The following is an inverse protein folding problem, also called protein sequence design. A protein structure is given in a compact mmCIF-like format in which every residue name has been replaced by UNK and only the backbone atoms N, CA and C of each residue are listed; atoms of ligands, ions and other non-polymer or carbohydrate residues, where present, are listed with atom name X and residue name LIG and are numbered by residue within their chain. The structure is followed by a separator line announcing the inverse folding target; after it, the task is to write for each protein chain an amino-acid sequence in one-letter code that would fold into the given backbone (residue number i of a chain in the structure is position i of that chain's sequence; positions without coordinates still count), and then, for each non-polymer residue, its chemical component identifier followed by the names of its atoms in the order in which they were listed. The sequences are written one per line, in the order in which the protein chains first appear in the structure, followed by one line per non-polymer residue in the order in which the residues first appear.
data_IF_042443289813
#
_entry.id   IF_042443289813
#
_cell.length_a   1.000
_cell.length_b   1.000
_cell.length_c   1.000
_cell.angle_alpha   90.00
_cell.angle_beta   90.00
_cell.angle_gamma   90.00
#
_symmetry.space_group_name_H-M   'P 1'
#
loop_
_entity.id
_entity.type
_entity.pdbx_description
1 polymer ?
#
# COMPACT_ATOMS: atom_id res chain seq x y z
N UNK A 1 56.38 62.92 -55.38
CA UNK A 1 55.45 61.37 -56.18
C UNK A 1 55.99 60.16 -55.69
N UNK A 2 55.90 59.26 -55.09
CA UNK A 2 54.70 59.19 -54.34
C UNK A 2 54.95 58.01 -53.04
N UNK A 3 53.79 58.11 -52.10
CA UNK A 3 54.51 57.52 -51.11
C UNK A 3 54.05 56.07 -50.23
N UNK A 4 54.33 55.68 -49.51
CA UNK A 4 54.57 54.15 -49.18
C UNK A 4 53.19 53.83 -48.72
N UNK A 5 52.22 53.14 -48.77
CA UNK A 5 51.19 52.53 -48.32
C UNK A 5 51.34 51.35 -47.62
N UNK A 6 50.82 52.39 -46.07
CA UNK A 6 50.77 51.37 -45.15
C UNK A 6 49.68 50.75 -45.03
N UNK A 7 49.26 49.53 -44.81
CA UNK A 7 48.50 49.02 -44.64
C UNK A 7 47.83 48.68 -42.84
N UNK A 8 47.04 49.54 -42.86
CA UNK A 8 46.36 49.30 -41.31
C UNK A 8 45.19 48.15 -41.01
N UNK A 9 45.30 47.40 -40.48
CA UNK A 9 44.26 45.64 -40.07
C UNK A 9 43.79 46.94 -39.01
N UNK A 10 42.46 47.35 -39.01
CA UNK A 10 41.97 47.38 -38.17
C UNK A 10 40.96 46.50 -37.47
N UNK A 11 41.30 45.67 -36.41
CA UNK A 11 40.52 44.80 -35.82
C UNK A 11 39.26 45.00 -35.48
N UNK A 12 38.13 44.92 -35.99
CA UNK A 12 37.00 45.01 -35.22
C UNK A 12 36.54 44.15 -34.23
N UNK A 13 36.71 44.51 -33.05
CA UNK A 13 36.04 43.54 -32.15
C UNK A 13 34.97 43.90 -32.23
N UNK A 14 33.94 42.73 -33.05
CA UNK A 14 32.65 42.27 -32.44
C UNK A 14 32.58 41.55 -31.16
N UNK A 15 32.35 42.07 -29.98
CA UNK A 15 31.60 41.95 -28.41
C UNK A 15 30.86 41.19 -29.54
N UNK A 16 30.87 39.85 -29.19
CA UNK A 16 29.78 38.52 -29.34
C UNK A 16 28.39 38.83 -27.76
N UNK A 17 27.59 39.47 -27.57
CA UNK A 17 26.88 39.29 -26.75
C UNK A 17 26.28 37.33 -26.62
N UNK A 18 27.24 36.74 -26.08
CA UNK A 18 26.40 35.58 -25.65
C UNK A 18 25.34 35.99 -25.28
N UNK A 19 24.38 35.70 -25.80
CA UNK A 19 22.71 35.53 -25.41
C UNK A 19 23.06 34.41 -24.67
N UNK A 20 23.15 33.68 -23.60
CA UNK A 20 23.55 32.43 -22.73
C UNK A 20 21.85 32.22 -23.24
N UNK A 21 21.13 30.94 -23.81
CA UNK A 21 20.13 30.57 -23.77
C UNK A 21 20.09 29.63 -22.43
N UNK A 22 19.25 30.30 -21.48
CA UNK A 22 19.07 29.89 -20.29
C UNK A 22 18.38 28.34 -20.65
N UNK A 23 18.55 27.29 -20.37
CA UNK A 23 17.62 26.12 -20.82
C UNK A 23 16.75 25.81 -20.08
N UNK A 24 15.84 25.85 -20.67
CA UNK A 24 14.21 25.79 -20.62
C UNK A 24 14.22 24.76 -19.09
N UNK A 25 14.11 25.59 -17.84
CA UNK A 25 13.84 25.15 -16.60
C UNK A 25 12.48 24.11 -16.82
N UNK A 26 12.84 22.64 -16.60
CA UNK A 26 12.08 21.69 -16.37
C UNK A 26 12.18 21.39 -14.50
N UNK A 27 10.67 21.23 -14.34
CA UNK A 27 10.29 20.95 -12.62
C UNK A 27 10.61 19.59 -12.69
N UNK A 28 11.31 19.20 -11.25
CA UNK A 28 11.59 17.60 -10.72
C UNK A 28 10.46 16.75 -10.96
N UNK A 29 10.45 15.39 -11.39
CA UNK A 29 8.75 14.81 -11.47
C UNK A 29 9.37 13.44 -10.68
N UNK A 30 8.71 13.02 -10.05
CA UNK A 30 8.45 11.78 -9.18
C UNK A 30 7.06 11.38 -9.07
N UNK A 31 7.27 9.82 -8.68
CA UNK A 31 5.92 8.93 -8.71
C UNK A 31 6.19 8.26 -7.50
N UNK A 32 5.24 7.94 -6.72
CA UNK A 32 5.36 6.99 -5.73
C UNK A 32 3.68 6.31 -5.61
N UNK A 33 4.16 4.96 -4.88
CA UNK A 33 2.81 3.95 -5.04
C UNK A 33 2.64 3.89 -3.18
N UNK A 34 1.51 4.04 -2.45
CA UNK A 34 1.62 4.51 -1.28
C UNK A 34 0.02 3.80 -0.80
N UNK A 35 0.18 2.50 0.30
CA UNK A 35 -1.03 2.00 0.77
C UNK A 35 -2.35 3.41 0.73
N UNK A 36 -3.65 3.17 0.59
CA UNK A 36 -5.15 3.96 1.53
C UNK A 36 -4.66 3.92 2.96
N UNK A 37 -4.29 5.10 3.34
CA UNK A 37 -4.43 5.28 5.01
C UNK A 37 -2.70 5.21 5.16
N UNK A 38 -1.97 5.15 4.97
CA UNK A 38 -0.48 5.08 5.13
C UNK A 38 0.32 6.86 4.85
N UNK A 39 1.39 6.66 5.47
CA UNK A 39 2.42 8.24 5.41
C UNK A 39 3.91 7.34 4.61
N UNK A 40 4.16 8.57 3.82
CA UNK A 40 5.14 7.72 3.27
C UNK A 40 6.17 9.30 3.01
N UNK A 41 7.83 9.21 3.51
CA UNK A 41 8.61 10.09 3.14
C UNK A 41 9.44 10.03 2.04
N UNK A 42 9.70 11.26 1.46
CA UNK A 42 10.35 11.57 -0.09
C UNK A 42 11.48 12.51 0.08
N UNK A 43 12.70 12.13 -0.58
CA UNK A 43 13.61 13.30 -0.38
C UNK A 43 13.60 13.44 -2.17
N UNK A 44 13.78 15.29 -2.27
CA UNK A 44 13.39 16.03 -3.27
C UNK A 44 15.27 16.34 -3.18
N UNK A 45 15.52 16.01 -4.40
CA UNK A 45 17.22 17.29 -4.64
C UNK A 45 17.12 18.63 -4.37
N UNK A 46 16.09 19.40 -3.94
CA UNK A 46 15.97 21.02 -4.02
C UNK A 46 16.06 20.87 -2.62
N UNK A 47 17.24 22.22 -2.40
CA UNK A 47 17.45 22.49 -1.10
C UNK A 47 16.03 23.11 -0.49
N UNK A 48 15.69 22.55 0.72
CA UNK A 48 14.45 23.42 1.63
C UNK A 48 14.31 24.43 2.13
N UNK A 49 16.15 24.12 2.53
CA UNK A 49 16.26 24.92 3.53
C UNK A 49 16.65 26.66 3.73
N UNK A 50 16.61 26.83 2.59
CA UNK A 50 16.04 28.40 1.99
C UNK A 50 15.30 28.90 0.88
N UNK A 51 14.13 27.82 0.68
CA UNK A 51 13.33 28.17 0.24
C UNK A 51 11.55 28.88 0.96
N UNK A 52 10.76 29.34 0.00
CA UNK A 52 9.47 30.17 0.88
C UNK A 52 8.79 28.82 0.04
N UNK A 53 8.62 27.59 0.32
CA UNK A 53 8.15 26.41 -0.27
C UNK A 53 6.62 26.39 0.00
N UNK A 54 5.73 26.41 -1.43
CA UNK A 54 4.58 25.77 -0.62
C UNK A 54 4.11 24.55 -0.83
N UNK A 55 3.08 23.77 -0.88
CA UNK A 55 2.56 22.40 -1.04
C UNK A 55 1.36 22.44 -1.78
N UNK A 56 1.12 22.07 -3.20
CA UNK A 56 -0.08 21.58 -3.68
C UNK A 56 -0.67 20.81 -4.12
N UNK A 57 -1.52 20.30 -3.22
CA UNK A 57 -2.12 18.79 -3.39
C UNK A 57 -3.45 19.07 -4.73
N UNK A 58 -3.52 18.57 -5.97
CA UNK A 58 -4.88 18.89 -6.81
C UNK A 58 -6.17 18.25 -5.85
N UNK A 59 -6.19 17.30 -5.53
CA UNK A 59 -7.05 16.21 -4.35
C UNK A 59 -6.68 16.08 -3.23
N UNK A 60 -7.20 17.03 -2.41
CA UNK A 60 -6.74 16.45 -0.92
C UNK A 60 -7.83 15.32 -0.21
N UNK A 61 -8.37 15.01 -1.03
CA UNK A 61 -9.48 13.87 -0.75
C UNK A 61 -8.38 12.50 -1.27
N UNK A 62 -8.04 12.53 -1.79
CA UNK A 62 -6.78 11.49 -2.07
C UNK A 62 -5.77 11.45 -1.15
N UNK A 63 -4.62 12.35 -1.47
CA UNK A 63 -3.63 12.77 -0.38
C UNK A 63 -3.12 14.50 0.26
N UNK A 64 -2.57 14.27 1.27
CA UNK A 64 -1.79 15.88 1.43
C UNK A 64 -0.87 15.23 1.49
N UNK A 65 0.11 16.21 1.92
CA UNK A 65 1.75 16.65 2.40
C UNK A 65 2.22 17.98 2.50
N UNK A 66 2.66 17.60 3.64
CA UNK A 66 3.30 18.31 4.69
C UNK A 66 5.35 18.22 4.15
N UNK A 67 6.14 19.54 4.77
CA UNK A 67 7.12 19.51 4.31
C UNK A 67 7.83 19.77 5.65
N UNK A 68 8.77 18.76 6.20
CA UNK A 68 9.37 18.64 7.49
C UNK A 68 11.39 19.01 6.41
N UNK A 69 12.15 18.63 7.98
CA UNK A 69 13.56 18.96 7.45
C UNK A 69 14.38 18.15 7.17
N UNK A 70 13.56 17.16 6.17
CA UNK A 70 14.49 15.98 5.86
C UNK A 70 13.80 15.69 3.77
N UNK A 71 12.47 16.44 3.68
CA UNK A 71 11.70 16.17 2.81
C UNK A 71 10.37 16.44 2.33
N UNK A 72 9.38 15.68 1.82
CA UNK A 72 8.25 16.29 1.74
C UNK A 72 7.26 14.36 2.07
N UNK A 73 6.23 14.91 2.97
CA UNK A 73 5.91 13.94 4.24
C UNK A 73 4.34 13.89 3.35
N UNK A 74 4.07 12.63 2.75
CA UNK A 74 2.48 12.69 1.93
C UNK A 74 1.81 11.48 2.60
N UNK A 75 0.50 12.18 3.21
CA UNK A 75 -0.49 11.31 3.81
C UNK A 75 -1.50 10.83 2.65
N UNK A 76 -2.06 9.64 2.61
CA UNK A 76 -3.12 9.32 1.75
C UNK A 76 -4.37 8.80 2.81
N UNK A 77 -5.47 9.24 1.79
CA UNK A 77 -6.46 9.25 2.80
C UNK A 77 -7.76 8.09 1.94
N UNK A 78 -7.71 8.65 0.19
CA UNK A 78 -8.45 7.74 -0.16
C UNK A 78 -7.71 7.03 -1.53
N UNK A 79 -8.34 6.04 -2.05
CA UNK A 79 -7.49 5.27 -3.02
C UNK A 79 -7.98 5.86 -4.40
N UNK A 80 -6.89 6.18 -5.13
CA UNK A 80 -6.86 6.81 -6.42
C UNK A 80 -5.24 7.46 -6.73
N UNK A 81 -5.39 8.88 -7.53
CA UNK A 81 -4.37 9.43 -7.98
C UNK A 81 -4.71 10.75 -7.71
N UNK A 82 -3.72 11.73 -7.28
CA UNK A 82 -3.14 12.96 -7.22
C UNK A 82 -2.10 13.20 -7.94
N UNK A 83 -1.53 14.86 -8.02
CA UNK A 83 -0.46 15.33 -8.09
C UNK A 83 -0.34 16.19 -7.16
N UNK A 84 0.84 16.21 -6.63
CA UNK A 84 1.15 17.36 -5.70
C UNK A 84 2.60 18.27 -6.29
N UNK A 85 2.30 19.07 -5.62
CA UNK A 85 3.05 20.16 -6.51
C UNK A 85 4.00 20.84 -4.99
N UNK A 86 5.58 20.87 -5.40
CA UNK A 86 6.11 21.78 -4.69
C UNK A 86 6.34 22.99 -5.17
N UNK A 87 6.25 24.48 -4.80
CA UNK A 87 6.27 25.16 -5.65
C UNK A 87 7.36 26.57 -4.79
N UNK A 88 8.20 27.29 -4.68
CA UNK A 88 8.82 28.48 -4.66
C UNK A 88 8.34 29.79 -5.30
N UNK A 89 7.74 30.58 -4.51
CA UNK A 89 7.41 31.92 -5.34
C UNK A 89 6.46 31.69 -6.81
N UNK A 90 5.48 30.73 -6.67
CA UNK A 90 4.65 30.52 -8.28
C UNK A 90 5.55 29.62 -9.06
N UNK A 91 7.01 29.43 -8.70
CA UNK A 91 7.34 28.31 -9.41
C UNK A 91 7.13 26.79 -9.04
N UNK A 92 6.88 26.06 -9.85
CA UNK A 92 6.96 24.81 -9.79
C UNK A 92 8.45 23.91 -9.26
N UNK A 93 8.77 23.57 -8.53
CA UNK A 93 10.31 23.30 -8.17
C UNK A 93 10.07 21.22 -8.47
N UNK A 94 8.56 20.51 -8.12
CA UNK A 94 9.07 19.12 -8.00
C UNK A 94 7.32 18.96 -8.44
N UNK A 95 7.17 18.06 -9.64
CA UNK A 95 5.94 17.68 -9.33
C UNK A 95 6.09 15.81 -8.97
N UNK A 96 4.87 15.61 -7.92
CA UNK A 96 4.86 14.19 -6.83
C UNK A 96 3.50 13.76 -7.71
N UNK A 97 3.73 12.89 -8.47
CA UNK A 97 2.77 12.04 -8.66
C UNK A 97 1.78 10.72 -8.07
N UNK A 98 1.40 10.84 -7.15
CA UNK A 98 0.91 9.95 -5.68
C UNK A 98 -0.59 8.86 -6.40
N UNK A 99 -0.03 7.86 -6.76
CA UNK A 99 -0.91 6.95 -6.96
C UNK A 99 -0.86 6.09 -5.42
N UNK A 100 -2.40 5.88 -4.63
CA UNK A 100 -3.22 5.66 -3.48
C UNK A 100 -3.28 4.50 -4.04
N UNK A 101 -3.07 3.11 -3.50
CA UNK A 101 -3.53 1.79 -3.54
C UNK A 101 -4.60 1.39 -2.54
N UNK A 102 -5.66 0.94 -2.97
CA UNK A 102 -6.69 0.04 -1.83
C UNK A 102 -5.82 -1.45 -2.33
N UNK A 103 -5.99 -2.67 -0.96
CA UNK A 103 -5.86 -3.54 -0.95
C UNK A 103 -6.89 -4.62 -2.02
N UNK A 104 -6.29 -5.03 -3.23
CA UNK A 104 -6.26 -5.79 -4.45
C UNK A 104 -5.50 -6.83 -4.59
N UNK A 105 -6.21 -7.94 -5.34
CA UNK A 105 -5.23 -8.72 -6.26
C UNK A 105 -6.37 -10.06 -7.46
N UNK A 106 -6.36 -9.84 -8.20
CA UNK A 106 -6.24 -11.28 -8.98
C UNK A 106 -6.42 -12.40 -8.46
N UNK A 107 -5.79 -12.67 -7.52
CA UNK A 107 -5.47 -14.38 -7.01
C UNK A 107 -4.79 -14.15 -5.86
N UNK A 108 -5.39 -14.54 -4.70
CA UNK A 108 -5.12 -15.05 -3.70
C UNK A 108 -5.59 -16.42 -3.58
N UNK A 109 -4.71 -17.16 -2.85
CA UNK A 109 -5.35 -19.00 -2.08
C UNK A 109 -5.06 -18.64 -0.60
N UNK A 110 -6.05 -19.02 -0.13
CA UNK A 110 -6.34 -19.37 1.07
C UNK A 110 -5.03 -20.73 1.47
N UNK A 111 -4.43 -20.25 2.23
CA UNK A 111 -3.09 -21.71 2.85
C UNK A 111 -3.62 -22.63 3.67
N UNK A 112 -5.30 -21.64 4.84
CA UNK A 112 -5.42 -22.27 6.04
C UNK A 112 -4.95 -22.27 6.99
N UNK A 113 -5.05 -22.62 7.86
CA UNK A 113 -4.53 -22.97 9.23
C UNK A 113 -3.03 -23.25 9.78
N UNK A 114 -1.79 -22.70 9.66
CA UNK A 114 -0.90 -23.23 9.91
C UNK A 114 -0.78 -24.32 10.81
N UNK A 115 0.45 -25.59 9.95
CA UNK A 115 0.43 -26.50 11.57
C UNK A 115 1.37 -25.60 12.54
N UNK A 116 0.84 -26.33 13.67
CA UNK A 116 2.35 -26.01 14.56
C UNK A 116 3.94 -26.89 13.76
N UNK A 117 4.38 -26.57 13.68
CA UNK A 117 5.55 -26.73 13.26
C UNK A 117 7.17 -25.95 13.51
N UNK A 118 8.01 -25.85 14.77
CA UNK A 118 9.03 -25.61 14.73
C UNK A 118 9.39 -24.16 14.83
N UNK A 119 8.76 -22.93 14.52
CA UNK A 119 9.22 -21.26 14.03
C UNK A 119 8.28 -20.55 15.25
N UNK A 120 9.44 -19.98 15.66
CA UNK A 120 8.81 -19.24 16.23
C UNK A 120 8.27 -17.83 15.95
N UNK A 121 6.81 -17.50 16.23
CA UNK A 121 6.37 -16.39 15.58
C UNK A 121 5.24 -16.40 14.54
N UNK A 122 4.93 -17.56 14.18
CA UNK A 122 3.33 -18.09 13.44
C UNK A 122 2.42 -18.44 14.45
N UNK A 123 1.21 -17.47 14.53
CA UNK A 123 0.12 -17.75 15.26
C UNK A 123 -0.84 -18.26 14.25
N UNK A 124 -0.77 -19.53 14.72
CA UNK A 124 -2.15 -20.72 13.61
C UNK A 124 -3.54 -20.27 14.40
N UNK A 125 -3.45 -21.18 15.90
CA UNK A 125 -4.56 -20.82 16.57
C UNK A 125 -4.11 -20.19 18.03
N UNK A 126 -4.97 -19.40 18.94
CA UNK A 126 -4.85 -18.96 20.12
C UNK A 126 -6.16 -19.39 20.97
N UNK A 127 -6.01 -20.00 22.14
CA UNK A 127 -7.06 -20.23 22.89
C UNK A 127 -6.69 -20.20 24.20
N UNK A 128 -7.47 -19.46 24.51
CA UNK A 128 -7.31 -19.18 26.49
C UNK A 128 -8.48 -19.97 26.90
N UNK A 129 -8.55 -20.89 28.08
CA UNK A 129 -9.68 -21.15 28.83
C UNK A 129 -9.09 -21.68 30.09
N UNK A 130 -9.92 -21.86 31.14
CA UNK A 130 -9.58 -21.96 32.31
C UNK A 130 -9.82 -23.80 32.19
N UNK A 131 -10.54 -24.44 31.90
CA UNK A 131 -10.62 -25.76 31.49
C UNK A 131 -9.58 -26.24 30.39
N UNK A 132 -9.34 -27.34 30.76
CA UNK A 132 -7.91 -27.68 30.05
C UNK A 132 -8.36 -28.76 28.95
N UNK A 133 -9.26 -29.18 28.98
CA UNK A 133 -9.81 -30.22 27.72
C UNK A 133 -10.13 -29.15 26.78
N UNK A 134 -11.02 -27.97 27.16
CA UNK A 134 -11.64 -27.43 25.67
C UNK A 134 -10.87 -26.79 24.77
N UNK A 135 -9.73 -26.25 24.97
CA UNK A 135 -8.82 -26.05 23.64
C UNK A 135 -8.20 -27.39 22.41
N UNK A 136 -8.45 -28.51 23.26
CA UNK A 136 -8.05 -29.19 21.85
C UNK A 136 -9.49 -29.36 21.33
N UNK A 137 -10.65 -29.69 22.28
CA UNK A 137 -12.13 -29.95 21.09
C UNK A 137 -12.30 -28.37 20.30
N UNK A 138 -11.80 -27.27 20.92
CA UNK A 138 -12.05 -25.98 20.12
C UNK A 138 -10.83 -25.93 18.81
N UNK A 139 -9.90 -26.15 18.67
CA UNK A 139 -8.40 -26.50 17.81
C UNK A 139 -9.42 -27.62 16.65
N UNK A 140 -9.94 -28.37 17.13
CA UNK A 140 -10.58 -29.72 16.16
C UNK A 140 -11.51 -28.98 15.47
N UNK A 141 -12.27 -28.61 16.11
CA UNK A 141 -13.84 -27.47 15.39
C UNK A 141 -13.11 -26.58 14.25
N UNK A 142 -12.27 -25.59 14.58
CA UNK A 142 -11.84 -24.84 14.12
C UNK A 142 -11.21 -25.51 12.55
N UNK A 143 -10.57 -26.44 12.99
CA UNK A 143 -9.64 -27.08 11.46
C UNK A 143 -10.69 -27.50 10.55
N UNK A 144 -11.67 -28.10 11.06
CA UNK A 144 -12.83 -28.86 10.49
C UNK A 144 -13.27 -27.84 10.15
N UNK A 145 -13.89 -26.84 10.50
CA UNK A 145 -14.69 -25.42 9.68
C UNK A 145 -13.64 -24.98 8.65
N UNK A 146 -12.49 -25.00 8.72
CA UNK A 146 -11.16 -24.39 7.77
C UNK A 146 -11.52 -25.24 6.11
N UNK A 147 -11.66 -26.49 6.93
CA UNK A 147 -10.90 -27.09 5.67
C UNK A 147 -11.78 -27.02 3.97
N UNK A 148 -13.05 -26.51 4.21
CA UNK A 148 -13.21 -26.20 3.26
C UNK A 148 -13.17 -25.09 2.12
N UNK A 149 -12.27 -24.20 2.97
CA UNK A 149 -11.68 -22.81 2.49
C UNK A 149 -10.30 -23.02 2.16
N UNK A 150 -9.60 -24.25 2.29
CA UNK A 150 -8.10 -24.69 2.13
C UNK A 150 -8.27 -24.78 0.60
N UNK A 151 -7.43 -24.05 -0.38
CA UNK A 151 -7.26 -23.60 -1.37
C UNK A 151 -8.15 -22.72 -2.48
N UNK A 152 -8.86 -22.50 -1.19
CA UNK A 152 -9.88 -21.34 -1.93
C UNK A 152 -9.30 -20.16 -2.90
N UNK A 153 -9.45 -19.72 -3.90
CA UNK A 153 -8.96 -18.75 -4.50
C UNK A 153 -10.05 -17.37 -4.32
N UNK A 154 -9.74 -16.45 -3.45
CA UNK A 154 -10.18 -15.14 -3.45
C UNK A 154 -9.45 -13.73 -4.54
N UNK A 155 -10.97 -13.17 -5.40
CA UNK A 155 -10.56 -11.98 -6.08
C UNK A 155 -10.64 -10.71 -5.58
N UNK A 156 -9.84 -9.83 -5.36
CA UNK A 156 -9.95 -8.13 -5.05
C UNK A 156 -10.15 -7.48 -5.85
N UNK A 157 -11.10 -6.43 -6.35
CA UNK A 157 -10.80 -5.73 -7.39
C UNK A 157 -11.00 -4.30 -6.52
N UNK A 158 -9.92 -3.45 -6.67
CA UNK A 158 -10.16 -1.90 -6.33
C UNK A 158 -10.84 -1.14 -6.52
N UNK A 159 -11.61 -0.92 -7.71
CA UNK A 159 -12.26 -0.14 -8.22
C UNK A 159 -13.42 -0.52 -8.17
N UNK A 160 -14.07 -1.11 -7.98
CA UNK A 160 -15.58 -1.39 -7.70
C UNK A 160 -15.61 -2.50 -6.32
N UNK A 161 -14.92 -2.01 -5.65
CA UNK A 161 -14.76 -2.72 -4.12
C UNK A 161 -15.15 -4.11 -4.09
N UNK A 162 -15.70 -4.89 -5.35
CA UNK A 162 -15.67 -6.30 -4.96
C UNK A 162 -14.68 -7.28 -4.98
N UNK A 163 -15.42 -8.02 -3.55
CA UNK A 163 -14.44 -9.68 -3.70
C UNK A 163 -14.91 -10.99 -4.38
N UNK A 164 -14.62 -12.06 -4.92
CA UNK A 164 -15.20 -13.25 -4.88
C UNK A 164 -13.97 -14.45 -4.50
N UNK A 165 -14.80 -15.19 -4.01
CA UNK A 165 -14.36 -16.39 -3.14
C UNK A 165 -14.65 -17.51 -3.94
N UNK A 166 -14.05 -18.47 -4.85
CA UNK A 166 -14.16 -19.73 -5.28
C UNK A 166 -13.26 -20.68 -4.85
N UNK A 167 -14.11 -21.59 -4.07
CA UNK A 167 -14.07 -23.19 -3.13
C UNK A 167 -13.45 -24.14 -4.02
N UNK A 168 -13.01 -25.35 -3.48
CA UNK A 168 -12.78 -26.29 -4.15
C UNK A 168 -14.22 -27.31 -4.96
N UNK A 169 -15.08 -26.49 -3.92
CA UNK A 169 -16.31 -27.54 -4.37
C UNK A 169 -17.09 -26.64 -5.39
N UNK A 170 -16.54 -26.17 -5.81
CA UNK A 170 -17.38 -25.28 -7.18
C UNK A 170 -17.98 -24.27 -6.18
N UNK A 171 -18.28 -23.91 -4.93
CA UNK A 171 -19.11 -22.91 -4.28
C UNK A 171 -18.39 -21.73 -4.54
N UNK A 172 -19.13 -20.65 -5.59
CA UNK A 172 -18.67 -19.50 -5.42
C UNK A 172 -19.39 -18.32 -4.75
N UNK A 173 -18.53 -16.94 -4.03
CA UNK A 173 -19.87 -16.27 -3.71
C UNK A 173 -18.80 -15.05 -3.62
N UNK A 174 -19.62 -14.06 -3.76
CA UNK A 174 -19.58 -12.50 -4.42
C UNK A 174 -19.94 -11.57 -3.45
N UNK A 175 -19.79 -10.65 -3.01
CA UNK A 175 -19.77 -9.54 -2.11
C UNK A 175 -18.88 -8.49 -2.28
N UNK A 176 -19.22 -7.41 -1.37
CA UNK A 176 -18.53 -6.10 -1.08
C UNK A 176 -16.90 -6.29 0.00
N UNK A 177 -16.54 -5.48 0.13
CA UNK A 177 -15.37 -6.13 1.09
C UNK A 177 -14.59 -3.92 1.33
N UNK A 178 -14.27 -4.01 2.35
CA UNK A 178 -13.72 -2.97 3.09
C UNK A 178 -12.15 -3.40 3.70
N UNK A 179 -11.28 -2.65 3.50
CA UNK A 179 -10.16 -2.77 3.89
C UNK A 179 -9.40 -1.94 5.00
N UNK A 180 -8.36 -1.97 5.63
CA UNK A 180 -7.18 -1.09 5.71
C UNK A 180 -6.20 -1.98 6.04
N UNK A 181 -5.22 -1.05 6.85
CA UNK A 181 -4.10 -1.83 7.07
C UNK A 181 -3.90 -2.91 8.22
N UNK A 182 -4.80 -3.30 9.20
CA UNK A 182 -5.21 -3.90 10.32
C UNK A 182 -6.52 -4.85 10.30
N UNK A 183 -7.23 -4.63 8.92
CA UNK A 183 -8.70 -5.29 9.11
C UNK A 183 -9.31 -4.84 7.64
N UNK A 184 -9.69 -6.78 7.50
CA UNK A 184 -10.34 -6.97 6.33
C UNK A 184 -11.87 -7.17 6.52
N UNK A 185 -12.88 -6.96 6.37
CA UNK A 185 -14.43 -6.88 6.14
C UNK A 185 -15.20 -7.15 4.97
N UNK A 186 -15.60 -8.76 5.14
CA UNK A 186 -16.14 -9.15 4.14
C UNK A 186 -17.55 -9.17 4.42
N UNK A 187 -18.60 -8.58 2.97
CA UNK A 187 -20.00 -8.37 2.97
C UNK A 187 -20.41 -9.29 2.06
N UNK A 188 -21.27 -10.33 2.16
CA UNK A 188 -21.83 -11.56 0.80
C UNK A 188 -22.89 -11.94 1.90
N UNK A 189 -24.13 -12.70 0.97
CA UNK A 189 -25.02 -13.29 1.82
C UNK A 189 -25.39 -12.77 2.98
N UNK A 190 -26.07 -11.69 2.99
CA UNK A 190 -25.86 -10.65 4.24
C UNK A 190 -26.08 -10.76 5.46
N UNK A 191 -24.25 -11.91 5.73
CA UNK A 191 -23.39 -11.74 6.64
C UNK A 191 -22.50 -10.70 6.09
N UNK A 192 -21.77 -9.99 7.31
CA UNK A 192 -20.86 -9.42 7.83
C UNK A 192 -19.27 -9.91 8.51
N UNK A 193 -18.54 -10.19 7.98
CA UNK A 193 -17.57 -10.81 8.69
C UNK A 193 -16.14 -9.82 8.31
N UNK A 194 -15.64 -9.57 9.89
CA UNK A 194 -14.66 -8.62 10.41
C UNK A 194 -13.30 -9.59 10.56
N UNK A 195 -12.44 -9.19 9.80
CA UNK A 195 -11.09 -9.65 10.23
C UNK A 195 -10.08 -9.06 10.73
N UNK A 196 -9.39 -9.16 11.49
CA UNK A 196 -7.67 -9.00 11.77
C UNK A 196 -6.64 -8.77 10.47
N UNK A 197 -6.19 -8.19 9.87
CA UNK A 197 -5.19 -8.40 8.72
C UNK A 197 -3.64 -7.84 9.00
N UNK A 198 -3.00 -8.68 8.59
CA UNK A 198 -1.58 -8.12 8.35
C UNK A 198 -0.54 -8.80 7.47
N UNK A 199 0.44 -8.17 6.84
CA UNK A 199 1.16 -8.38 5.90
C UNK A 199 2.03 -9.64 6.82
N UNK A 200 2.33 -10.82 6.46
CA UNK A 200 3.16 -12.05 6.90
C UNK A 200 4.94 -11.65 6.63
N UNK A 201 5.16 -11.65 7.95
CA UNK A 201 6.84 -11.13 7.88
C UNK A 201 7.49 -12.39 7.60
N UNK A 202 8.49 -12.00 6.44
CA UNK A 202 9.41 -13.46 5.95
C UNK A 202 8.76 -14.20 4.95
N UNK A 203 7.44 -13.49 4.28
CA UNK A 203 6.76 -14.30 3.25
C UNK A 203 6.44 -12.91 2.03
N UNK A 204 7.19 -13.37 0.84
CA UNK A 204 6.76 -12.64 -0.07
C UNK A 204 5.06 -12.95 -0.34
N UNK A 205 4.46 -11.49 -0.86
CA UNK A 205 3.29 -11.76 -0.88
C UNK A 205 2.10 -12.48 -0.19
N UNK A 206 2.64 -12.71 1.32
CA UNK A 206 1.78 -13.03 2.36
C UNK A 206 0.78 -12.51 2.97
N UNK A 207 -0.17 -12.68 3.35
CA UNK A 207 -1.00 -12.17 4.60
C UNK A 207 -1.29 -13.31 5.97
N UNK A 208 -1.93 -12.57 6.41
CA UNK A 208 -2.63 -13.29 7.86
C UNK A 208 -4.00 -12.66 7.96
N UNK A 209 -4.95 -13.25 7.93
CA UNK A 209 -5.82 -12.95 8.62
C UNK A 209 -7.12 -14.04 9.45
N UNK A 210 -6.80 -12.79 10.84
CA UNK A 210 -7.10 -13.26 11.92
C UNK A 210 -8.54 -13.15 11.96
N UNK A 211 -9.23 -14.47 12.29
CA UNK A 211 -10.94 -14.24 12.73
C UNK A 211 -11.09 -14.14 14.19
N UNK A 212 -11.65 -13.21 14.83
CA UNK A 212 -11.84 -13.42 16.57
C UNK A 212 -13.27 -14.80 16.91
N UNK A 213 -13.15 -15.78 16.82
CA UNK A 213 -14.19 -16.44 17.72
C UNK A 213 -14.46 -16.83 18.95
N UNK A 214 -14.19 -15.86 20.19
CA UNK A 214 -13.93 -15.76 21.48
C UNK A 214 -15.31 -16.04 22.33
N UNK A 215 -16.58 -15.23 21.53
CA UNK A 215 -17.96 -14.88 21.64
C UNK A 215 -18.20 -16.23 20.81
N UNK A 216 -17.99 -17.38 19.95
CA UNK A 216 -18.81 -18.65 19.48
C UNK A 216 -18.59 -19.12 20.63
N UNK A 217 -17.28 -19.64 20.84
CA UNK A 217 -16.84 -20.47 21.45
C UNK A 217 -17.33 -20.62 23.38
N UNK A 218 -17.50 -18.62 23.25
CA UNK A 218 -18.12 -18.72 25.12
C UNK A 218 -19.52 -18.85 24.94
N UNK A 219 -20.70 -18.86 24.49
CA UNK A 219 -21.49 -19.55 24.28
C UNK A 219 -21.75 -20.72 23.93
N UNK A 220 -20.71 -21.60 23.25
CA UNK A 220 -20.89 -22.93 23.14
C UNK A 220 -20.26 -23.75 24.43
N UNK A 221 -19.73 -23.30 25.01
CA UNK A 221 -19.10 -23.71 26.26
C UNK A 221 -18.74 -22.59 27.46
N UNK A 222 -20.27 -22.55 27.91
CA UNK A 222 -20.03 -21.13 29.07
C UNK A 222 -19.22 -21.83 30.81
N UNK A 223 -19.39 -22.72 30.67
CA UNK A 223 -18.63 -23.66 32.07
C UNK A 223 -16.89 -23.28 31.87
N UNK A 224 -16.50 -23.21 30.59
CA UNK A 224 -14.88 -23.77 30.40
C UNK A 224 -13.65 -22.16 30.61
N UNK A 225 -14.52 -20.83 30.98
CA UNK A 225 -13.79 -19.93 31.38
C UNK A 225 -12.89 -19.10 30.59
N UNK A 226 -13.79 -19.53 29.11
CA UNK A 226 -13.06 -19.06 27.72
C UNK A 226 -12.84 -17.52 27.73
N UNK A 227 -11.57 -16.98 27.33
CA UNK A 227 -11.56 -15.88 27.29
C UNK A 227 -10.57 -15.09 26.35
N UNK A 228 -9.90 -16.19 25.34
CA UNK A 228 -9.78 -15.67 24.03
C UNK A 228 -9.30 -17.10 23.05
N UNK A 229 -10.38 -16.78 21.37
CA UNK A 229 -10.24 -17.94 20.74
C UNK A 229 -10.11 -17.01 19.45
N UNK A 230 -8.79 -17.32 19.48
CA UNK A 230 -8.37 -16.31 17.99
C UNK A 230 -7.45 -17.82 16.47
N UNK A 231 -7.99 -17.57 15.14
CA UNK A 231 -7.85 -18.19 14.55
C UNK A 231 -7.00 -17.45 13.34
N UNK A 232 -5.62 -17.77 12.65
CA UNK A 232 -5.31 -17.36 11.78
C UNK A 232 -4.92 -17.97 10.74
N UNK A 233 -5.60 -17.63 9.37
CA UNK A 233 -5.48 -18.22 7.95
C UNK A 233 -4.26 -17.71 7.55
N UNK A 234 -3.05 -18.10 6.41
CA UNK A 234 -2.47 -17.67 5.69
C UNK A 234 -3.08 -17.57 4.15
N UNK A 235 -2.93 -16.24 3.95
CA UNK A 235 -3.35 -16.14 2.24
C UNK A 235 -1.75 -15.97 1.69
N UNK A 236 -1.60 -16.07 1.09
CA UNK A 236 -0.83 -15.87 -0.55
C UNK A 236 -1.27 -15.85 -1.80
N UNK A 237 -0.92 -14.29 -1.87
CA UNK A 237 -0.67 -13.68 -2.98
C UNK A 237 0.04 -14.42 -4.73
N UNK A 238 -0.78 -14.85 -5.64
CA UNK A 238 -0.07 -15.74 -6.61
C UNK A 238 -0.49 -14.71 -7.56
N UNK A 239 -1.22 -13.72 -7.74
CA UNK A 239 -1.12 -12.62 -8.75
C UNK A 239 -0.05 -11.93 -8.46
N UNK A 240 0.26 -11.87 -10.04
CA UNK A 240 1.42 -10.61 -10.56
C UNK A 240 0.96 -9.42 -9.50
N UNK A 241 1.35 -8.62 -9.19
CA UNK A 241 1.15 -7.68 -8.33
C UNK A 241 1.17 -6.62 -9.32
N UNK A 242 0.20 -5.86 -10.20
CA UNK A 242 0.42 -5.06 -11.51
C UNK A 242 1.71 -4.37 -10.99
N UNK A 243 2.68 -3.82 -11.87
CA UNK A 243 4.10 -3.26 -11.22
C UNK A 243 3.12 -1.39 -10.67
N UNK A 244 3.75 -1.87 -9.22
CA UNK A 244 3.09 -0.55 -8.70
C UNK A 244 4.68 0.43 -8.77
N UNK A 245 4.33 0.79 -10.21
CA UNK A 245 5.97 1.67 -11.05
C UNK A 245 5.41 2.15 -12.50
N UNK A 246 4.97 3.15 -12.41
CA UNK A 246 4.78 3.85 -13.70
C UNK A 246 6.34 4.27 -13.63
N UNK A 247 6.99 3.24 -14.25
CA UNK A 247 8.43 4.10 -15.39
C UNK A 247 7.85 5.07 -16.25
N UNK A 248 8.53 6.37 -16.08
CA UNK A 248 8.79 7.38 -17.40
C UNK A 248 9.80 7.11 -17.35
N UNK A 249 9.83 7.12 -18.61
CA UNK A 249 11.20 7.20 -19.61
C UNK A 249 11.71 8.75 -19.22
#
# INVERSE_FOLDING_TARGET
MRFAIFLLITSLFIVSYGCSKEEPYEPEKKSISIWEGETSHISIETDLTHCNCALQSEDQEIATATIDKTGICITTHKSGSTMIRLLDNDKILCEIFVYVKYFSSPEIIDWGIPLKEGSPGYPGITIKATDLRIPSEIEKELREESEPFIGATYTFNQDTRKFTIKTSSEVSYEGSYEWNLTSLTLMYDGKKEKYGFKFATGMSHGYIIEADKTEKYQRRYPDAGITEVKVNHVWKNNGIIPPGGIIFD
#
